data_IF_170030590675
#
_entry.id   IF_170030590675
#
_cell.length_a   1.000
_cell.length_b   1.000
_cell.length_c   1.000
_cell.angle_alpha   90.00
_cell.angle_beta   90.00
_cell.angle_gamma   90.00
#
_symmetry.space_group_name_H-M   'P 1'
#
loop_
_entity.id
_entity.type
_entity.pdbx_description
1 polymer ?
#
# COMPACT_ATOMS: atom_id res chain seq x y z
N UNK A 1 -19.40 -61.64 -33.62
CA UNK A 1 -18.17 -61.48 -33.07
C UNK A 1 -17.55 -60.44 -32.38
N UNK A 2 -18.63 -59.73 -31.89
CA UNK A 2 -18.30 -59.09 -30.43
C UNK A 2 -17.75 -59.41 -29.06
N UNK A 3 -16.17 -58.89 -28.81
CA UNK A 3 -16.12 -58.87 -27.57
C UNK A 3 -14.65 -59.08 -27.48
N UNK A 4 -13.84 -58.29 -27.51
CA UNK A 4 -12.46 -57.97 -27.31
C UNK A 4 -12.21 -56.62 -26.09
N UNK A 5 -11.98 -56.89 -25.01
CA UNK A 5 -11.64 -55.73 -23.97
C UNK A 5 -10.50 -55.32 -23.51
N UNK A 6 -9.72 -55.13 -25.21
CA UNK A 6 -8.25 -54.35 -24.77
C UNK A 6 -8.29 -53.65 -26.28
N UNK A 7 -8.84 -53.30 -27.19
CA UNK A 7 -9.06 -52.17 -28.66
C UNK A 7 -8.97 -51.40 -27.68
N UNK A 8 -7.92 -50.10 -27.36
CA UNK A 8 -7.66 -48.96 -27.06
C UNK A 8 -7.84 -48.76 -28.28
N UNK A 9 -8.50 -47.61 -28.69
CA UNK A 9 -8.86 -46.63 -30.02
C UNK A 9 -7.23 -45.90 -30.00
N UNK A 10 -6.21 -46.33 -30.45
CA UNK A 10 -5.26 -45.50 -30.99
C UNK A 10 -5.45 -44.41 -31.78
N UNK A 11 -5.99 -43.14 -31.65
CA UNK A 11 -6.41 -41.84 -32.29
C UNK A 11 -5.45 -41.52 -32.78
N UNK A 12 -4.45 -41.72 -33.65
CA UNK A 12 -2.76 -41.09 -33.76
C UNK A 12 -3.12 -40.87 -35.72
N UNK A 13 -4.03 -40.03 -35.88
CA UNK A 13 -4.51 -39.16 -36.83
C UNK A 13 -4.42 -38.19 -36.87
N UNK A 14 -3.74 -37.15 -36.64
CA UNK A 14 -3.35 -35.70 -36.78
C UNK A 14 -3.58 -35.81 -37.85
N UNK A 15 -4.69 -35.51 -38.80
CA UNK A 15 -4.86 -35.31 -39.98
C UNK A 15 -4.82 -33.68 -40.58
N UNK A 16 -3.17 -33.64 -40.89
CA UNK A 16 -2.87 -32.39 -41.22
C UNK A 16 -3.84 -31.89 -42.34
N UNK A 17 -4.33 -31.09 -42.07
CA UNK A 17 -4.94 -29.98 -42.96
C UNK A 17 -6.15 -29.76 -43.54
N UNK A 18 -7.00 -30.65 -43.82
CA UNK A 18 -8.27 -31.21 -44.27
C UNK A 18 -9.92 -30.28 -43.87
N UNK A 19 -9.53 -30.54 -42.73
CA UNK A 19 -10.94 -30.55 -41.72
C UNK A 19 -10.71 -28.97 -41.00
N UNK A 20 -10.01 -28.16 -40.96
CA UNK A 20 -9.92 -27.01 -40.27
C UNK A 20 -11.02 -25.68 -40.70
N UNK A 21 -11.48 -26.13 -42.12
CA UNK A 21 -12.04 -24.93 -41.93
C UNK A 21 -13.31 -25.03 -41.03
N UNK A 22 -13.92 -26.35 -41.65
CA UNK A 22 -15.56 -26.92 -40.81
C UNK A 22 -15.36 -26.90 -39.20
N UNK A 23 -14.59 -27.26 -38.74
CA UNK A 23 -14.16 -27.08 -37.42
C UNK A 23 -14.05 -25.88 -36.80
N UNK A 24 -13.14 -25.16 -37.28
CA UNK A 24 -13.17 -23.37 -37.23
C UNK A 24 -14.80 -22.64 -37.41
N UNK A 25 -15.36 -23.12 -38.26
CA UNK A 25 -16.72 -22.46 -38.51
C UNK A 25 -18.19 -23.16 -37.07
N UNK A 26 -17.35 -24.40 -36.99
CA UNK A 26 -18.34 -25.08 -35.69
C UNK A 26 -17.74 -24.43 -34.41
N UNK A 27 -16.62 -23.94 -34.29
CA UNK A 27 -16.35 -23.41 -33.36
C UNK A 27 -16.75 -22.22 -33.27
N UNK A 28 -16.77 -21.03 -34.00
CA UNK A 28 -17.65 -19.84 -34.05
C UNK A 28 -18.56 -20.02 -33.82
N UNK A 29 -19.90 -20.94 -34.33
CA UNK A 29 -21.61 -20.86 -34.12
C UNK A 29 -21.73 -21.40 -32.33
N UNK A 30 -20.51 -22.22 -31.93
CA UNK A 30 -20.38 -22.42 -30.86
C UNK A 30 -20.52 -21.06 -29.92
N UNK A 31 -19.21 -20.60 -30.15
CA UNK A 31 -19.03 -19.37 -29.67
C UNK A 31 -20.50 -18.19 -29.64
N UNK A 32 -20.87 -18.13 -30.89
CA UNK A 32 -22.16 -17.39 -30.81
C UNK A 32 -23.40 -17.76 -30.01
N UNK A 33 -23.29 -19.16 -30.12
CA UNK A 33 -24.15 -19.75 -29.01
C UNK A 33 -23.99 -19.67 -27.94
N UNK A 34 -22.87 -19.38 -27.10
CA UNK A 34 -22.89 -18.93 -26.08
C UNK A 34 -22.57 -17.54 -25.67
N UNK A 35 -22.48 -16.71 -26.75
CA UNK A 35 -22.45 -15.27 -26.58
C UNK A 35 -23.97 -14.83 -26.36
N UNK A 36 -25.04 -15.33 -27.17
CA UNK A 36 -26.02 -15.29 -27.03
C UNK A 36 -27.03 -16.26 -26.55
N UNK A 37 -26.65 -16.74 -25.32
CA UNK A 37 -26.70 -17.64 -24.35
C UNK A 37 -27.54 -18.81 -24.50
N UNK A 38 -27.77 -19.12 -25.66
CA UNK A 38 -28.41 -20.77 -25.94
C UNK A 38 -27.01 -21.61 -25.64
N UNK A 39 -26.04 -21.74 -25.60
CA UNK A 39 -25.20 -22.75 -25.17
C UNK A 39 -24.35 -22.84 -24.06
N UNK A 40 -24.24 -23.63 -22.44
CA UNK A 40 -23.86 -23.52 -21.50
C UNK A 40 -22.64 -22.96 -21.55
N UNK A 41 -21.99 -21.84 -20.72
CA UNK A 41 -20.93 -20.96 -20.92
C UNK A 41 -19.78 -22.25 -20.35
N UNK A 42 -18.24 -21.80 -20.99
CA UNK A 42 -17.50 -22.34 -20.36
C UNK A 42 -16.47 -22.92 -19.11
N UNK A 43 -16.23 -23.56 -18.55
CA UNK A 43 -15.54 -24.07 -17.34
C UNK A 43 -14.38 -23.46 -16.91
N UNK A 44 -13.63 -23.31 -16.14
CA UNK A 44 -12.22 -22.54 -16.14
C UNK A 44 -11.57 -23.77 -15.50
N UNK A 45 -10.72 -24.48 -15.40
CA UNK A 45 -9.94 -24.94 -14.76
C UNK A 45 -9.99 -24.87 -13.10
N UNK A 46 -10.29 -24.06 -12.32
CA UNK A 46 -10.81 -23.61 -11.53
C UNK A 46 -12.54 -24.10 -10.76
N UNK A 47 -13.21 -24.39 -11.87
CA UNK A 47 -14.30 -24.76 -11.65
C UNK A 47 -15.20 -23.25 -12.12
N UNK A 48 -14.85 -22.41 -12.50
CA UNK A 48 -15.32 -20.89 -12.59
C UNK A 48 -16.00 -20.76 -14.15
N UNK A 49 -17.40 -20.54 -14.15
CA UNK A 49 -17.60 -19.69 -15.67
C UNK A 49 -16.72 -18.93 -15.59
N UNK A 50 -16.51 -19.60 -16.90
CA UNK A 50 -15.41 -18.32 -18.11
C UNK A 50 -16.93 -17.09 -18.74
N UNK A 51 -16.87 -16.23 -18.68
CA UNK A 51 -17.88 -15.05 -19.32
C UNK A 51 -17.71 -15.82 -21.03
N UNK A 52 -18.78 -15.49 -21.49
CA UNK A 52 -18.66 -15.91 -23.26
C UNK A 52 -18.53 -14.82 -23.52
N UNK A 53 -18.82 -13.49 -23.39
CA UNK A 53 -18.34 -12.07 -24.02
C UNK A 53 -16.85 -11.71 -23.72
N UNK A 54 -15.91 -12.58 -23.02
CA UNK A 54 -14.47 -12.37 -23.22
C UNK A 54 -13.96 -12.75 -24.29
N UNK A 55 -13.02 -11.68 -24.77
CA UNK A 55 -12.37 -12.39 -26.15
C UNK A 55 -11.22 -13.28 -26.61
N UNK A 56 -11.07 -14.63 -27.10
CA UNK A 56 -10.27 -15.98 -27.26
C UNK A 56 -8.89 -14.99 -27.18
N UNK A 57 -8.77 -14.58 -27.63
CA UNK A 57 -7.12 -13.90 -27.22
C UNK A 57 -7.04 -13.77 -25.35
N UNK A 58 -8.13 -12.81 -25.23
CA UNK A 58 -7.58 -13.15 -23.20
C UNK A 58 -8.25 -13.90 -22.45
N UNK A 59 -8.89 -14.61 -23.20
CA UNK A 59 -9.94 -16.22 -22.69
C UNK A 59 -8.71 -17.33 -22.52
N UNK A 60 -8.22 -17.40 -23.44
CA UNK A 60 -6.93 -18.57 -23.80
C UNK A 60 -5.48 -18.18 -23.35
N UNK A 61 -5.05 -18.81 -22.51
CA UNK A 61 -4.02 -18.91 -21.51
C UNK A 61 -3.00 -18.68 -23.24
N UNK A 62 -1.39 -17.95 -22.98
CA UNK A 62 -0.58 -18.59 -23.98
C UNK A 62 0.58 -19.73 -23.23
N UNK A 63 1.23 -20.50 -24.73
CA UNK A 63 1.95 -21.48 -24.41
C UNK A 63 3.18 -21.16 -23.66
N UNK A 64 3.42 -20.50 -22.79
CA UNK A 64 4.71 -20.45 -22.20
C UNK A 64 3.96 -20.20 -20.46
N UNK A 65 3.12 -20.74 -20.69
CA UNK A 65 2.10 -20.27 -18.89
C UNK A 65 1.89 -21.98 -19.05
N UNK A 66 2.34 -22.54 -18.01
CA UNK A 66 2.46 -23.87 -17.43
C UNK A 66 0.86 -24.38 -17.34
N UNK A 67 0.25 -23.66 -16.68
CA UNK A 67 -1.70 -23.57 -16.46
C UNK A 67 -2.49 -23.99 -17.12
N UNK A 68 -1.93 -24.15 -18.97
CA UNK A 68 -3.02 -23.39 -20.04
C UNK A 68 -2.57 -25.06 -21.13
N UNK A 69 -3.09 -26.42 -19.92
CA UNK A 69 -3.33 -27.61 -20.99
C UNK A 69 -4.64 -26.93 -21.90
N UNK A 70 -4.69 -26.18 -22.93
CA UNK A 70 -5.78 -25.48 -23.44
C UNK A 70 -7.12 -25.28 -23.12
N UNK A 71 -7.27 -25.56 -22.28
CA UNK A 71 -8.55 -25.01 -21.65
C UNK A 71 -8.78 -23.07 -21.29
N UNK A 72 -9.95 -22.82 -20.93
CA UNK A 72 -10.17 -21.37 -21.07
C UNK A 72 -9.73 -21.24 -19.80
N UNK A 73 -8.67 -20.12 -19.42
CA UNK A 73 -8.79 -19.74 -18.25
C UNK A 73 -7.95 -18.50 -17.73
N UNK A 74 -8.76 -17.64 -17.14
CA UNK A 74 -8.59 -15.93 -16.79
C UNK A 74 -7.65 -16.00 -15.56
N UNK A 75 -6.66 -17.34 -14.73
CA UNK A 75 -5.98 -17.45 -13.91
C UNK A 75 -4.61 -16.00 -14.29
N UNK A 76 -4.19 -16.55 -15.92
CA UNK A 76 -2.62 -15.63 -16.23
C UNK A 76 -3.15 -14.56 -16.30
N UNK A 77 -4.70 -13.58 -16.20
CA UNK A 77 -4.57 -12.04 -16.56
C UNK A 77 -4.41 -11.55 -14.67
N UNK A 78 -4.63 -12.80 -13.96
CA UNK A 78 -4.63 -11.97 -12.28
C UNK A 78 -3.19 -11.68 -12.10
N UNK A 79 -3.27 -10.61 -11.04
CA UNK A 79 -1.80 -10.28 -10.55
C UNK A 79 -1.08 -11.60 -10.25
N UNK A 80 0.26 -11.66 -10.78
CA UNK A 80 1.10 -12.43 -9.94
C UNK A 80 1.60 -12.40 -8.67
N UNK A 81 1.73 -13.33 -7.73
CA UNK A 81 1.93 -13.31 -6.34
C UNK A 81 3.24 -12.13 -6.10
N UNK A 82 4.00 -12.76 -7.32
CA UNK A 82 5.98 -12.23 -7.03
C UNK A 82 5.40 -10.63 -7.53
N UNK A 83 4.33 -10.29 -7.97
CA UNK A 83 4.43 -8.86 -8.09
C UNK A 83 3.71 -7.83 -7.22
N UNK A 84 3.64 -8.34 -6.21
CA UNK A 84 2.71 -7.82 -5.05
C UNK A 84 4.14 -6.48 -4.45
N UNK A 85 3.38 -4.96 -5.43
CA UNK A 85 3.86 -4.02 -4.84
C UNK A 85 3.23 -3.21 -3.55
N UNK A 86 2.84 -4.03 -2.45
CA UNK A 86 2.41 -3.71 -1.42
C UNK A 86 3.88 -3.27 -0.49
N UNK A 87 3.79 -1.88 -0.74
CA UNK A 87 5.12 -1.55 0.14
C UNK A 87 4.50 -1.34 1.33
N UNK A 88 4.91 -1.73 2.48
CA UNK A 88 4.19 -1.69 4.13
C UNK A 88 4.78 0.18 4.23
N UNK A 89 2.82 0.56 4.59
CA UNK A 89 2.54 2.00 4.19
C UNK A 89 3.36 2.56 5.98
N UNK A 90 3.75 1.74 6.91
CA UNK A 90 3.90 1.86 7.99
C UNK A 90 6.09 2.25 8.09
N UNK A 91 6.52 1.53 6.96
CA UNK A 91 8.09 1.91 6.66
C UNK A 91 8.14 3.33 6.27
N UNK A 92 8.83 4.03 7.31
CA UNK A 92 9.22 5.56 6.46
C UNK A 92 10.66 5.31 7.03
N UNK A 93 11.35 6.36 6.02
CA UNK A 93 12.31 7.02 6.69
C UNK A 93 13.40 7.09 8.05
N UNK A 94 13.85 6.57 9.01
CA UNK A 94 14.23 7.08 10.40
C UNK A 94 15.13 8.15 9.96
N UNK A 95 14.31 9.24 11.35
CA UNK A 95 15.04 10.28 10.92
C UNK A 95 15.99 10.42 11.80
N UNK A 96 17.42 10.72 12.08
CA UNK A 96 18.45 11.13 13.09
C UNK A 96 18.16 9.88 14.06
N UNK A 97 18.14 8.69 13.77
CA UNK A 97 18.27 7.88 14.90
C UNK A 97 19.73 7.36 14.91
N UNK A 98 20.49 7.39 15.75
CA UNK A 98 22.01 6.93 16.42
C UNK A 98 21.76 5.48 16.51
N UNK A 99 22.24 4.81 15.59
CA UNK A 99 22.92 3.21 15.97
C UNK A 99 23.41 2.63 17.17
N UNK A 100 24.12 3.31 18.13
CA UNK A 100 24.56 3.62 19.33
C UNK A 100 25.10 4.22 20.10
N UNK A 101 26.05 4.21 21.09
CA UNK A 101 26.58 5.30 21.89
C UNK A 101 27.97 5.62 20.72
N UNK A 102 28.58 6.56 21.41
CA UNK A 102 29.31 7.62 20.19
C UNK A 102 30.79 6.80 20.72
N UNK A 103 31.48 6.12 19.33
CA UNK A 103 33.08 5.76 19.83
C UNK A 103 33.80 6.78 20.77
N UNK A 104 34.32 6.23 21.09
CA UNK A 104 35.52 6.73 22.14
C UNK A 104 36.78 7.51 21.38
N UNK A 105 37.55 6.45 20.80
CA UNK A 105 38.37 7.24 19.48
C UNK A 105 38.45 7.45 18.11
N UNK A 106 38.99 7.94 17.57
CA UNK A 106 38.57 8.42 15.89
C UNK A 106 39.03 6.48 15.18
N UNK A 107 38.16 6.17 14.53
CA UNK A 107 38.59 4.91 13.07
C UNK A 107 38.47 5.80 11.85
N UNK A 108 39.35 4.58 11.41
CA UNK A 108 40.18 5.43 9.76
C UNK A 108 38.81 4.90 8.76
N UNK A 109 38.66 6.30 8.17
CA UNK A 109 37.43 6.16 7.31
C UNK A 109 36.39 6.76 7.59
N UNK A 110 36.42 7.61 8.91
CA UNK A 110 34.83 7.94 9.59
C UNK A 110 35.61 10.01 9.01
N UNK A 111 34.42 10.77 9.30
CA UNK A 111 34.54 11.90 8.53
C UNK A 111 35.53 12.41 9.64
N UNK A 112 36.43 13.47 9.02
CA UNK A 112 37.67 14.36 9.81
C UNK A 112 36.94 15.08 10.78
N UNK A 113 35.57 15.96 10.40
CA UNK A 113 35.01 16.57 11.74
C UNK A 113 34.46 16.21 12.48
N UNK A 114 33.17 15.35 12.57
CA UNK A 114 32.42 14.75 13.39
C UNK A 114 32.79 13.73 14.38
N UNK A 115 33.77 12.75 13.63
CA UNK A 115 34.43 11.66 13.67
C UNK A 115 33.10 10.45 13.44
N UNK A 116 32.27 10.85 12.78
CA UNK A 116 30.92 9.88 12.81
C UNK A 116 31.25 8.91 11.21
N UNK A 117 31.04 7.47 11.03
CA UNK A 117 31.10 6.50 9.47
C UNK A 117 30.39 6.73 8.78
N UNK A 118 28.76 7.45 9.17
CA UNK A 118 27.96 7.43 7.88
C UNK A 118 28.12 8.51 6.91
N UNK A 119 29.09 9.05 6.97
CA UNK A 119 28.70 10.47 5.54
C UNK A 119 30.32 11.17 5.87
N UNK A 120 31.12 11.60 4.74
CA UNK A 120 32.36 12.02 4.29
C UNK A 120 32.06 13.51 5.07
N UNK A 121 33.41 14.64 5.22
CA UNK A 121 33.60 15.41 5.70
C UNK A 121 32.55 16.88 5.21
N UNK A 122 32.36 16.46 3.94
CA UNK A 122 31.59 17.64 2.95
C UNK A 122 30.03 17.37 3.15
N UNK A 123 29.86 16.43 3.88
CA UNK A 123 28.21 16.07 4.43
C UNK A 123 28.17 16.40 5.29
N UNK A 124 28.97 16.78 6.09
CA UNK A 124 28.64 16.52 7.53
C UNK A 124 27.48 17.99 8.00
N UNK A 125 26.87 17.26 8.79
CA UNK A 125 25.87 18.30 9.52
C UNK A 125 26.10 18.62 10.57
N UNK A 126 27.65 18.17 11.33
CA UNK A 126 28.23 19.49 12.18
C UNK A 126 28.93 20.62 11.77
N UNK A 127 28.83 21.34 12.68
CA UNK A 127 29.47 22.69 12.50
C UNK A 127 30.92 22.11 11.84
N UNK A 128 31.45 22.36 10.86
CA UNK A 128 33.06 22.52 10.59
C UNK A 128 34.01 23.27 11.64
N UNK A 129 34.83 22.66 12.39
CA UNK A 129 35.87 22.79 12.99
C UNK A 129 37.13 22.89 12.20
N UNK A 130 37.67 24.34 13.28
CA UNK A 130 39.59 24.62 13.05
C UNK A 130 40.40 23.42 12.59
N UNK A 131 40.19 22.33 13.79
CA UNK A 131 40.97 21.24 13.74
C UNK A 131 39.26 19.92 13.79
N UNK A 132 39.64 19.26 13.44
CA UNK A 132 38.58 18.16 13.20
C UNK A 132 38.70 17.22 14.52
N UNK A 133 37.51 16.25 14.69
CA UNK A 133 37.84 14.91 15.31
C UNK A 133 38.75 14.02 15.07
N UNK A 134 39.51 14.25 13.99
CA UNK A 134 40.46 13.30 13.31
C UNK A 134 42.02 13.45 13.88
N UNK A 135 41.90 15.09 14.47
CA UNK A 135 43.01 15.34 14.62
C UNK A 135 43.06 15.71 16.74
N UNK A 136 41.84 16.02 17.23
CA UNK A 136 42.01 15.87 18.71
C UNK A 136 41.08 15.18 19.19
N UNK A 137 40.69 14.30 18.33
CA UNK A 137 40.04 12.50 19.33
C UNK A 137 38.44 13.20 20.16
N UNK A 138 38.31 14.57 19.92
CA UNK A 138 37.37 15.26 20.79
C UNK A 138 35.94 15.26 20.34
N UNK A 139 34.82 15.02 20.58
CA UNK A 139 33.32 15.05 20.62
C UNK A 139 33.42 14.39 19.85
N UNK A 140 33.32 12.97 19.45
CA UNK A 140 33.17 12.26 18.52
C UNK A 140 31.57 11.90 18.69
N UNK A 141 31.01 12.03 16.86
CA UNK A 141 29.40 11.19 17.30
C UNK A 141 29.02 10.33 16.89
N UNK A 142 27.94 9.83 17.08
CA UNK A 142 27.77 8.38 17.39
C UNK A 142 27.18 8.13 15.74
N UNK A 143 27.26 6.85 15.41
CA UNK A 143 27.32 6.68 14.02
C UNK A 143 25.77 6.26 13.39
N UNK A 144 24.79 7.20 12.36
CA UNK A 144 23.53 7.09 11.98
C UNK A 144 23.28 5.88 11.12
N UNK A 145 21.79 5.33 11.78
CA UNK A 145 21.02 4.31 11.07
C UNK A 145 21.12 4.51 9.43
N UNK A 146 21.42 4.01 8.51
CA UNK A 146 20.99 4.45 6.95
C UNK A 146 19.73 2.85 6.97
N UNK A 147 19.19 3.78 6.64
CA UNK A 147 17.56 2.81 5.99
C UNK A 147 17.85 3.35 4.23
N UNK A 148 17.61 2.21 3.60
CA UNK A 148 16.82 1.91 2.33
C UNK A 148 15.27 1.41 2.58
N UNK A 149 14.64 2.73 1.93
CA UNK A 149 13.09 2.04 1.91
C UNK A 149 13.22 2.26 0.37
N UNK A 150 12.41 1.18 -0.07
CA UNK A 150 11.56 0.94 -1.06
C UNK A 150 10.10 1.80 -1.25
N UNK A 151 10.12 2.96 -1.81
CA UNK A 151 8.34 3.40 -1.24
C UNK A 151 8.16 3.51 -2.74
N UNK A 152 6.77 3.34 -3.09
CA UNK A 152 5.86 3.69 -3.93
C UNK A 152 5.82 4.72 -4.31
N UNK A 153 5.29 5.66 -5.20
CA UNK A 153 5.11 7.08 -5.84
C UNK A 153 4.05 7.98 -4.61
N UNK A 154 2.96 7.94 -4.50
CA UNK A 154 2.41 7.88 -3.53
C UNK A 154 3.16 8.12 -2.16
N UNK A 155 3.79 7.25 -1.26
CA UNK A 155 4.87 7.05 -0.24
C UNK A 155 5.44 7.90 -0.12
N UNK A 156 6.03 8.61 -0.98
CA UNK A 156 7.16 9.47 -1.54
C UNK A 156 7.14 10.64 -1.41
N UNK A 157 5.78 11.23 -1.62
CA UNK A 157 4.98 12.53 -1.94
C UNK A 157 3.92 12.41 -0.79
N UNK A 158 3.43 11.61 0.39
CA UNK A 158 2.79 11.62 1.64
C UNK A 158 3.53 12.92 2.31
N UNK A 159 2.82 13.50 2.44
CA UNK A 159 2.92 14.87 3.30
C UNK A 159 3.15 14.77 4.91
N UNK A 160 2.25 13.42 5.23
CA UNK A 160 1.93 12.72 6.10
C UNK A 160 3.03 11.93 6.71
N UNK A 161 4.31 11.30 6.10
CA UNK A 161 4.99 10.54 6.11
C UNK A 161 6.22 10.70 7.11
N UNK A 162 5.92 9.44 8.02
CA UNK A 162 6.89 9.88 9.25
C UNK A 162 5.63 10.79 10.68
N UNK A 163 4.21 10.36 10.46
CA UNK A 163 3.96 11.23 11.17
C UNK A 163 3.53 10.36 12.43
N UNK A 164 4.06 10.87 13.80
CA UNK A 164 3.54 10.21 15.19
C UNK A 164 1.90 10.31 15.46
N UNK A 165 1.31 9.24 15.23
CA UNK A 165 -0.25 9.02 16.39
C UNK A 165 -0.02 9.95 17.67
N UNK A 166 0.74 10.04 18.41
CA UNK A 166 1.25 10.56 19.46
C UNK A 166 0.94 12.49 19.79
N UNK A 167 1.33 12.29 18.51
CA UNK A 167 1.56 14.40 18.20
C UNK A 167 -0.16 14.68 18.72
N UNK A 168 -0.94 14.09 17.72
CA UNK A 168 -2.43 14.11 17.61
C UNK A 168 -3.44 14.28 18.91
N UNK A 169 -2.19 13.98 20.05
CA UNK A 169 -2.97 14.28 21.18
C UNK A 169 -2.81 15.37 22.02
N UNK A 170 -2.07 16.11 21.27
CA UNK A 170 -1.50 17.57 21.26
C UNK A 170 -2.61 18.99 20.93
N UNK A 171 -3.27 17.91 19.89
CA UNK A 171 -4.13 18.99 19.21
C UNK A 171 -5.97 18.63 19.49
N UNK A 172 -5.96 17.41 20.64
CA UNK A 172 -6.65 17.40 21.30
C UNK A 172 -7.19 17.68 22.35
N UNK A 173 -5.54 17.75 23.37
CA UNK A 173 -5.88 18.71 24.49
C UNK A 173 -6.13 20.24 24.39
N UNK A 174 -5.58 20.66 22.74
CA UNK A 174 -5.98 22.28 22.71
C UNK A 174 -7.53 22.39 22.29
N UNK A 175 -8.36 21.25 21.67
CA UNK A 175 -9.40 22.02 21.54
C UNK A 175 -10.21 21.58 22.56
N UNK A 176 -10.08 20.74 23.94
CA UNK A 176 -10.34 20.42 25.05
C UNK A 176 -10.05 22.22 25.96
N UNK A 177 -9.17 22.95 25.45
CA UNK A 177 -8.67 24.44 26.42
C UNK A 177 -9.86 24.80 25.43
N UNK A 178 -10.23 25.37 23.92
CA UNK A 178 -10.76 26.16 23.77
C UNK A 178 -12.31 25.48 24.54
N UNK A 179 -12.89 24.41 24.20
CA UNK A 179 -14.22 23.96 24.66
C UNK A 179 -14.28 24.45 25.99
N UNK A 180 -13.41 23.83 27.02
CA UNK A 180 -13.53 24.44 28.45
C UNK A 180 -13.68 26.12 28.44
N UNK A 181 -12.92 26.90 27.87
CA UNK A 181 -12.87 28.38 27.60
C UNK A 181 -14.17 28.95 27.47
N UNK A 182 -15.26 28.05 25.88
CA UNK A 182 -16.36 28.40 25.26
C UNK A 182 -17.39 28.36 26.20
N UNK A 183 -17.27 26.79 26.81
CA UNK A 183 -18.47 26.49 28.21
C UNK A 183 -18.20 27.73 29.73
N UNK A 184 -17.18 28.00 29.89
CA UNK A 184 -16.83 29.25 30.74
C UNK A 184 -17.29 31.01 30.47
N UNK A 185 -17.41 31.25 29.09
CA UNK A 185 -18.15 32.47 28.81
C UNK A 185 -19.26 31.26 28.56
N UNK A 186 -20.05 31.08 27.86
CA UNK A 186 -21.65 30.55 28.02
C UNK A 186 -21.91 30.62 29.12
N UNK A 187 -21.64 29.91 30.40
CA UNK A 187 -22.10 30.09 31.60
C UNK A 187 -21.83 31.40 32.13
N UNK A 188 -21.45 32.42 31.87
CA UNK A 188 -20.96 34.02 32.38
C UNK A 188 -22.21 34.61 31.63
N UNK A 189 -22.63 34.23 30.30
CA UNK A 189 -23.53 35.05 29.82
C UNK A 189 -24.78 34.47 30.12
N UNK A 190 -24.98 33.19 29.92
CA UNK A 190 -26.04 32.98 30.88
C UNK A 190 -26.54 33.39 31.85
N UNK A 191 -25.39 33.43 33.17
CA UNK A 191 -25.36 33.70 34.58
C UNK A 191 -25.87 35.46 34.45
N UNK A 192 -25.57 36.28 33.45
CA UNK A 192 -25.70 37.93 33.11
C UNK A 192 -27.34 37.72 32.86
N UNK A 193 -27.49 37.05 31.80
CA UNK A 193 -29.26 37.28 31.95
C UNK A 193 -30.27 36.21 32.48
N UNK A 194 -29.30 35.66 33.38
CA UNK A 194 -30.32 35.14 34.70
C UNK A 194 -30.42 36.20 35.74
N UNK A 195 -29.71 36.40 35.69
CA UNK A 195 -29.40 38.07 37.10
C UNK A 195 -30.43 39.09 36.36
N UNK A 196 -30.37 39.55 35.23
CA UNK A 196 -31.01 40.42 34.50
C UNK A 196 -32.06 40.03 34.62
N UNK A 197 -32.87 38.65 34.24
CA UNK A 197 -34.18 38.31 34.68
C UNK A 197 -34.25 38.04 35.92
N UNK A 198 -33.73 38.27 37.27
CA UNK A 198 -34.01 37.67 38.36
C UNK A 198 -34.49 39.44 38.72
N UNK A 199 -33.54 40.15 38.56
CA UNK A 199 -33.77 41.95 38.75
C UNK A 199 -34.71 42.43 37.92
N UNK A 200 -35.43 41.91 36.87
CA UNK A 200 -36.84 42.27 36.23
C UNK A 200 -37.85 41.83 36.85
N UNK A 201 -37.82 40.69 37.25
CA UNK A 201 -39.15 40.04 38.27
C UNK A 201 -38.99 40.67 39.39
N UNK A 202 -37.70 40.94 40.07
CA UNK A 202 -38.34 41.28 41.14
C UNK A 202 -38.93 42.84 41.35
N UNK A 203 -38.26 43.77 40.01
CA UNK A 203 -39.18 44.73 40.23
C UNK A 203 -40.62 45.25 39.88
N UNK A 204 -40.98 44.03 38.98
CA UNK A 204 -42.10 43.52 38.88
C UNK A 204 -43.56 43.44 40.09
N UNK A 205 -42.70 42.77 41.10
CA UNK A 205 -43.24 42.21 42.10
C UNK A 205 -43.56 43.40 43.42
N UNK A 206 -42.29 44.27 43.34
CA UNK A 206 -42.50 45.52 44.38
C UNK A 206 -43.16 46.81 43.62
N UNK A 207 -43.71 47.01 42.10
CA UNK A 207 -44.80 47.63 41.63
C UNK A 207 -46.35 47.12 41.23
N UNK A 208 -46.38 46.02 42.64
CA UNK A 208 -47.86 45.90 42.81
C UNK A 208 -48.00 45.77 44.28
#
# INVERSE_FOLDING_TARGET
MASDPNFMPMNIYATTGRNRREERWRQKQLEEGKKLGATEPELDADGKQVNPHIPQFISKAPWYIDEAEGKASLRHQRLRQDESTETDYNTTYIRGQRAGPAATKFRKGACDNCGAMSHKTKDCMERPRKLGARWTGKDIQADEVICEVSMTWDSKRDRWNGYDPREHQKIVEEYEKVEKRTARSQKQELGKLFRRWIYSKRRRQICR
#
